data_IF_140775574853
#
_entry.id   IF_140775574853
#
_cell.length_a   1.000
_cell.length_b   1.000
_cell.length_c   1.000
_cell.angle_alpha   90.00
_cell.angle_beta   90.00
_cell.angle_gamma   90.00
#
_symmetry.space_group_name_H-M   'P 1'
#
loop_
_entity.id
_entity.type
_entity.pdbx_description
1 polymer ?
#
# COMPACT_ATOMS: atom_id res chain seq x y z
N UNK A 1 -7.74 15.71 -17.40
CA UNK A 1 -5.97 15.86 -16.79
C UNK A 1 -5.78 13.95 -17.09
N UNK A 2 -4.86 12.96 -17.73
CA UNK A 2 -4.70 11.88 -17.37
C UNK A 2 -3.72 11.65 -16.51
N UNK A 3 -4.04 11.71 -14.81
CA UNK A 3 -3.04 11.46 -14.13
C UNK A 3 -2.17 10.25 -14.55
N UNK A 4 -1.37 9.88 -14.74
CA UNK A 4 -0.59 8.91 -15.16
C UNK A 4 0.15 8.67 -13.43
N UNK A 5 -0.02 7.52 -13.23
CA UNK A 5 0.53 7.88 -11.40
C UNK A 5 1.89 6.93 -11.88
N UNK A 6 2.56 7.56 -11.63
CA UNK A 6 4.32 7.57 -11.66
C UNK A 6 4.60 7.30 -10.03
N UNK A 7 5.65 6.43 -10.83
CA UNK A 7 6.87 6.27 -8.93
C UNK A 7 6.59 7.52 -8.36
N UNK A 8 7.19 8.46 -9.03
CA UNK A 8 7.85 9.99 -8.79
C UNK A 8 6.53 10.76 -8.33
N UNK A 9 5.62 10.66 -8.67
CA UNK A 9 4.29 10.98 -8.39
C UNK A 9 3.98 10.64 -6.42
N UNK A 10 3.80 8.87 -6.77
CA UNK A 10 3.56 8.49 -5.54
C UNK A 10 4.68 9.35 -4.29
N UNK A 11 5.78 9.07 -4.71
CA UNK A 11 6.86 9.22 -3.34
C UNK A 11 6.89 10.89 -3.55
N UNK A 12 6.42 11.56 -3.89
CA UNK A 12 5.94 12.93 -3.87
C UNK A 12 4.67 13.09 -2.86
N UNK A 13 3.70 12.75 -3.18
CA UNK A 13 2.47 12.33 -1.98
C UNK A 13 2.80 11.93 -0.84
N UNK A 14 3.98 10.90 -0.50
CA UNK A 14 4.44 9.94 0.65
C UNK A 14 5.19 11.05 1.37
N UNK A 15 6.01 11.90 0.82
CA UNK A 15 6.56 12.28 1.49
C UNK A 15 5.99 13.70 2.06
N UNK A 16 4.95 14.74 1.22
CA UNK A 16 4.38 15.90 1.59
C UNK A 16 3.39 15.39 2.37
N UNK A 17 2.31 14.05 2.34
CA UNK A 17 1.16 14.19 2.77
C UNK A 17 1.15 13.15 4.21
N UNK A 18 2.04 12.44 3.90
CA UNK A 18 2.08 11.40 5.06
C UNK A 18 3.48 11.55 5.45
N UNK A 19 4.33 12.42 5.63
CA UNK A 19 5.46 12.49 6.45
C UNK A 19 7.20 11.67 6.45
N UNK A 20 6.60 10.93 5.08
CA UNK A 20 7.65 9.90 4.37
C UNK A 20 8.98 10.85 4.44
N UNK A 21 10.79 10.36 5.25
CA UNK A 21 11.26 10.34 4.59
C UNK A 21 11.79 9.98 3.25
N UNK A 22 12.45 10.71 2.54
CA UNK A 22 13.03 10.50 0.84
C UNK A 22 12.89 9.23 0.80
N UNK A 23 14.16 8.74 1.41
CA UNK A 23 14.47 7.15 0.97
C UNK A 23 13.03 6.14 1.38
N UNK A 24 12.63 6.21 2.83
CA UNK A 24 11.24 5.40 2.62
C UNK A 24 9.78 5.75 1.88
N UNK A 25 9.64 7.41 1.00
CA UNK A 25 8.52 7.60 0.29
C UNK A 25 9.25 7.37 -1.00
N UNK A 26 10.54 6.70 -1.87
CA UNK A 26 10.95 6.39 -2.98
C UNK A 26 10.43 5.08 -2.81
N UNK A 27 11.07 4.10 -2.03
CA UNK A 27 10.87 2.61 -1.41
C UNK A 27 9.67 2.14 -1.32
N UNK A 28 8.35 3.02 -0.79
CA UNK A 28 7.28 2.45 -0.44
C UNK A 28 6.57 2.92 -1.88
N UNK A 29 6.94 3.88 -3.18
CA UNK A 29 6.66 4.45 -4.07
C UNK A 29 6.78 3.16 -5.00
N UNK A 30 7.64 2.29 -5.20
CA UNK A 30 8.35 1.40 -5.78
C UNK A 30 7.39 0.07 -5.61
N UNK A 31 7.47 -0.22 -4.14
CA UNK A 31 6.29 -1.67 -3.86
C UNK A 31 4.93 -1.04 -4.15
N UNK A 32 4.43 0.02 -4.11
CA UNK A 32 2.97 0.44 -4.89
C UNK A 32 3.26 0.02 -6.33
N UNK A 33 3.79 0.66 -7.15
CA UNK A 33 3.86 0.32 -8.57
C UNK A 33 4.67 -1.06 -8.94
N UNK A 34 5.09 -1.62 -8.22
CA UNK A 34 5.62 -3.16 -8.71
C UNK A 34 4.96 -4.28 -7.59
N UNK A 35 3.77 -4.63 -7.07
CA UNK A 35 3.45 -5.43 -6.33
C UNK A 35 3.82 -6.90 -7.30
N UNK A 36 4.46 -7.76 -5.77
CA UNK A 36 4.88 -9.22 -6.33
C UNK A 36 4.25 -10.25 -6.38
N UNK A 37 2.64 -10.01 -5.33
CA UNK A 37 1.57 -11.58 -5.88
C UNK A 37 1.43 -11.15 -6.86
N UNK A 38 1.05 -12.67 -7.46
CA UNK A 38 0.64 -13.29 -8.82
C UNK A 38 -0.69 -12.40 -9.11
N UNK A 39 -1.62 -12.23 -7.96
CA UNK A 39 -3.31 -11.57 -8.28
C UNK A 39 -2.98 -9.87 -7.24
N UNK A 40 -2.83 -8.99 -7.96
CA UNK A 40 -2.10 -7.86 -7.87
C UNK A 40 -3.42 -6.72 -8.66
N UNK A 41 -3.66 -7.06 -9.91
CA UNK A 41 -4.97 -6.28 -10.24
C UNK A 41 -5.56 -5.35 -9.33
N UNK A 42 -6.17 -5.40 -8.32
CA UNK A 42 -6.62 -4.71 -7.70
C UNK A 42 -5.88 -3.98 -6.61
N UNK A 43 -5.01 -4.09 -6.18
CA UNK A 43 -3.85 -3.59 -5.79
C UNK A 43 -3.76 -2.36 -6.62
N UNK A 44 -3.32 -2.58 -8.00
CA UNK A 44 -3.25 -1.63 -8.66
C UNK A 44 -4.33 -0.45 -8.74
N UNK A 45 -5.54 -1.22 -9.22
CA UNK A 45 -6.71 -0.42 -8.76
C UNK A 45 -6.91 0.55 -7.89
N UNK A 46 -6.17 -0.23 -6.43
CA UNK A 46 -6.55 0.75 -5.43
C UNK A 46 -5.38 1.59 -5.18
N UNK A 47 -4.04 1.84 -5.54
CA UNK A 47 -3.51 2.54 -5.59
C UNK A 47 -3.31 3.62 -6.85
N UNK A 48 -4.25 3.14 -8.21
CA UNK A 48 -4.68 4.50 -8.51
C UNK A 48 -5.41 5.08 -8.36
N UNK A 49 -6.70 4.51 -7.79
CA UNK A 49 -7.79 5.48 -7.47
C UNK A 49 -7.24 6.11 -5.95
N UNK A 50 -6.34 5.21 -5.04
CA UNK A 50 -5.78 6.46 -3.96
C UNK A 50 -5.04 7.32 -4.81
N UNK A 51 -4.35 7.29 -5.98
CA UNK A 51 -3.59 8.02 -6.35
C UNK A 51 -3.87 9.57 -7.14
N UNK A 52 -5.36 8.90 -7.51
CA UNK A 52 -5.84 9.95 -7.65
C UNK A 52 -7.33 11.14 -7.27
N UNK A 53 -7.54 10.62 -5.73
CA UNK A 53 -8.07 10.78 -4.22
C UNK A 53 -7.93 10.11 -3.31
N UNK A 54 -6.79 10.84 -2.49
CA UNK A 54 -6.54 10.37 -1.26
C UNK A 54 -8.07 9.75 -0.30
N UNK A 55 -8.95 10.15 -0.18
CA UNK A 55 -10.26 9.90 0.83
C UNK A 55 -10.47 8.51 -0.44
N UNK A 56 -10.41 8.22 -1.23
CA UNK A 56 -10.82 6.83 -2.37
C UNK A 56 -9.98 5.84 -2.03
N UNK A 57 -10.03 5.21 -0.33
CA UNK A 57 -9.41 4.04 -0.07
C UNK A 57 -10.38 2.56 -0.19
N UNK A 58 -9.75 1.81 -1.43
CA UNK A 58 -10.50 0.98 -1.69
C UNK A 58 -9.92 -0.03 -0.51
N UNK A 59 -11.20 -0.64 -0.22
CA UNK A 59 -10.96 -1.68 1.14
C UNK A 59 -10.36 -3.17 0.05
N UNK A 60 -9.10 -3.96 -0.01
CA UNK A 60 -8.55 -4.74 -0.65
C UNK A 60 -8.66 -6.06 -0.57
N UNK A 61 -9.11 -6.82 0.21
CA UNK A 61 -8.83 -8.14 0.82
C UNK A 61 -8.13 -8.95 0.72
N UNK A 62 -7.44 -9.46 1.81
CA UNK A 62 -6.18 -10.86 1.65
C UNK A 62 -6.37 -11.99 2.78
N UNK A 63 -7.23 -12.59 2.05
CA UNK A 63 -8.12 -13.66 2.93
C UNK A 63 -8.80 -13.13 4.21
N UNK A 64 -8.73 -13.85 5.32
CA UNK A 64 -9.40 -13.20 6.68
C UNK A 64 -9.33 -11.74 6.74
N UNK A 65 -8.24 -11.12 6.38
CA UNK A 65 -7.92 -9.69 6.56
C UNK A 65 -8.36 -8.77 5.27
N UNK A 66 -8.20 -7.33 5.96
CA UNK A 66 -7.95 -6.54 4.34
C UNK A 66 -7.67 -5.52 4.64
N UNK A 67 -7.16 -4.57 3.80
CA UNK A 67 -6.66 -3.21 4.05
C UNK A 67 -7.04 -2.37 4.86
N UNK A 68 -8.22 -2.21 5.11
CA UNK A 68 -9.27 -1.46 6.25
C UNK A 68 -8.59 -1.90 7.81
N UNK A 69 -8.72 -2.88 8.03
CA UNK A 69 -8.25 -3.81 8.95
C UNK A 69 -6.81 -3.37 9.40
N UNK A 70 -6.04 -3.36 8.88
CA UNK A 70 -4.30 -3.11 8.86
C UNK A 70 -4.60 -1.52 8.74
N UNK A 71 -5.12 -0.68 8.52
CA UNK A 71 -5.40 1.13 8.53
C UNK A 71 -5.66 1.36 9.89
N UNK A 72 -6.79 0.37 10.84
CA UNK A 72 -7.58 0.79 11.82
C UNK A 72 -6.56 -0.01 12.73
N UNK A 73 -5.42 -0.89 12.37
CA UNK A 73 -4.67 -1.14 13.31
C UNK A 73 -3.10 0.00 13.26
N UNK A 74 -3.45 1.21 12.63
CA UNK A 74 -2.39 1.85 12.40
C UNK A 74 -1.43 1.67 11.46
N UNK A 75 -1.73 1.24 9.86
CA UNK A 75 -1.05 1.50 9.26
C UNK A 75 -1.63 2.43 8.29
N UNK A 76 -0.39 3.40 7.62
CA UNK A 76 -0.94 4.34 6.32
C UNK A 76 -2.02 3.24 5.26
N UNK A 77 -2.96 4.02 4.85
CA UNK A 77 -2.88 3.22 3.55
C UNK A 77 -1.74 2.99 2.59
N UNK A 78 -1.10 3.31 2.09
CA UNK A 78 0.05 3.20 1.49
C UNK A 78 0.69 2.14 2.25
N UNK A 79 1.08 2.20 2.83
CA UNK A 79 1.78 1.41 3.85
C UNK A 79 0.86 -0.06 3.95
N UNK A 80 -0.35 -0.31 3.99
CA UNK A 80 -1.14 -1.44 4.22
C UNK A 80 -1.51 -2.14 3.24
N UNK A 81 -1.18 -1.18 1.56
CA UNK A 81 -1.40 -1.90 0.24
C UNK A 81 -0.30 -2.57 0.04
N UNK A 82 1.20 -1.95 0.42
CA UNK A 82 2.31 -2.47 0.20
C UNK A 82 2.21 -4.28 1.15
N UNK A 83 1.85 -3.86 2.52
CA UNK A 83 1.90 -5.25 3.21
C UNK A 83 0.69 -6.11 2.79
N UNK A 84 -0.34 -5.67 2.11
CA UNK A 84 -1.13 -6.99 1.19
C UNK A 84 -0.88 -7.57 0.50
N UNK A 85 0.66 -6.65 -0.29
CA UNK A 85 1.18 -7.35 -1.42
C UNK A 85 1.93 -8.50 -0.65
N UNK A 86 2.82 -8.43 0.48
CA UNK A 86 3.68 -9.22 0.73
C UNK A 86 2.88 -10.15 1.71
N UNK A 87 1.46 -10.12 2.57
CA UNK A 87 1.01 -11.01 2.99
C UNK A 87 0.17 -12.15 1.89
N UNK A 88 -0.02 -12.09 0.94
CA UNK A 88 -0.20 -12.63 -0.65
C UNK A 88 0.73 -13.42 -1.18
N UNK A 89 1.94 -13.14 -0.68
CA UNK A 89 3.09 -13.55 -1.27
C UNK A 89 3.63 -14.98 -0.38
N UNK A 90 3.64 -14.34 0.64
CA UNK A 90 4.17 -14.63 1.96
C UNK A 90 3.45 -14.64 3.38
N UNK A 91 2.02 -15.35 3.98
CA UNK A 91 1.47 -15.22 4.43
C UNK A 91 1.97 -15.36 6.20
N UNK A 92 2.34 -16.24 6.14
CA UNK A 92 3.38 -16.71 7.62
C UNK A 92 4.28 -15.55 7.77
N UNK A 93 4.87 -15.47 7.17
CA UNK A 93 6.47 -14.13 7.88
C UNK A 93 4.89 -12.51 7.88
N UNK A 94 4.45 -12.40 7.13
CA UNK A 94 3.98 -11.61 7.32
C UNK A 94 2.39 -11.44 8.98
N UNK A 95 1.93 -12.05 8.43
CA UNK A 95 0.96 -12.58 9.66
C UNK A 95 1.87 -12.35 11.01
N UNK A 96 3.11 -13.27 11.20
CA UNK A 96 3.76 -12.98 12.21
C UNK A 96 4.45 -11.78 12.41
N UNK A 97 5.00 -10.85 11.37
CA UNK A 97 5.47 -9.43 11.72
C UNK A 97 4.26 -8.96 12.27
N UNK A 98 3.11 -8.66 11.74
CA UNK A 98 2.22 -8.06 12.39
C UNK A 98 1.55 -8.11 13.61
N UNK A 99 1.85 -9.70 14.11
CA UNK A 99 1.32 -10.24 15.52
C UNK A 99 2.38 -9.50 16.65
N UNK A 100 4.04 -9.53 16.41
CA UNK A 100 5.05 -8.60 16.84
C UNK A 100 4.71 -7.26 17.02
N UNK A 101 4.19 -6.56 15.95
CA UNK A 101 3.96 -4.95 16.50
C UNK A 101 2.32 -4.49 17.35
N UNK A 102 1.79 -5.71 17.52
CA UNK A 102 0.74 -5.73 18.59
C UNK A 102 1.19 -5.55 19.75
#
# INVERSE_FOLDING_TARGET
MNVNVTEEGIARILSREYGYSARAAEQTAHDLTHFVCADHADLDEAVVRWARDRDDQTDVRMGARSVRDLVEQGLSYPGALVFADWYRSDPETAARALAERM
#
